data_IF_625225923142
#
_entry.id   IF_625225923142
#
_cell.length_a   1.000
_cell.length_b   1.000
_cell.length_c   1.000
_cell.angle_alpha   90.00
_cell.angle_beta   90.00
_cell.angle_gamma   90.00
#
_symmetry.space_group_name_H-M   'P 1'
#
loop_
_entity.id
_entity.type
_entity.pdbx_description
1 polymer ?
#
# COMPACT_ATOMS: atom_id res chain seq x y z
N UNK A 1 29.19 18.75 -17.81
CA UNK A 1 29.21 17.32 -18.30
C UNK A 1 28.34 16.54 -17.49
N UNK A 2 27.56 16.32 -17.52
CA UNK A 2 26.66 15.45 -16.95
C UNK A 2 26.95 14.15 -16.99
N UNK A 3 26.89 13.55 -15.56
CA UNK A 3 27.32 12.12 -15.35
C UNK A 3 26.16 11.35 -16.01
N UNK A 4 26.06 10.76 -16.74
CA UNK A 4 25.08 9.82 -17.67
C UNK A 4 24.29 8.83 -16.46
N UNK A 5 23.33 9.15 -16.47
CA UNK A 5 22.13 8.42 -15.47
C UNK A 5 22.05 7.19 -15.89
N UNK A 6 23.23 6.43 -15.61
CA UNK A 6 23.29 4.64 -15.84
C UNK A 6 22.39 4.31 -14.73
N UNK A 7 21.50 3.87 -14.50
CA UNK A 7 20.08 3.69 -13.97
C UNK A 7 20.21 2.38 -15.35
N UNK A 8 20.51 1.37 -15.50
CA UNK A 8 19.92 0.36 -16.02
C UNK A 8 19.19 -0.15 -15.24
N UNK A 9 17.64 -0.21 -15.84
CA UNK A 9 16.36 -0.57 -15.07
C UNK A 9 17.14 -2.74 -15.15
N UNK A 10 16.92 -2.98 -14.06
CA UNK A 10 17.27 -4.75 -13.97
C UNK A 10 15.80 -5.35 -14.37
N UNK A 11 16.38 -6.45 -15.38
CA UNK A 11 14.93 -6.91 -16.07
C UNK A 11 14.04 -7.63 -14.52
N UNK A 12 14.44 -7.64 -13.43
CA UNK A 12 13.77 -8.26 -12.22
C UNK A 12 12.97 -7.19 -11.76
N UNK A 13 13.14 -6.04 -12.37
CA UNK A 13 12.24 -4.44 -11.40
C UNK A 13 10.88 -4.67 -11.98
N UNK A 14 10.95 -5.36 -13.74
CA UNK A 14 9.38 -5.26 -14.28
C UNK A 14 8.22 -6.14 -13.74
N UNK A 15 8.88 -7.00 -13.32
CA UNK A 15 8.01 -8.22 -12.56
C UNK A 15 7.51 -7.76 -10.98
N UNK A 16 8.51 -7.30 -10.44
CA UNK A 16 8.19 -6.61 -9.05
C UNK A 16 6.82 -5.87 -9.05
N UNK A 17 6.23 -5.18 -9.63
CA UNK A 17 4.98 -4.52 -9.46
C UNK A 17 4.28 -5.15 -9.98
N UNK A 18 3.39 -5.92 -11.01
CA UNK A 18 2.70 -6.30 -11.31
C UNK A 18 2.34 -7.44 -10.00
N UNK A 19 3.60 -8.16 -9.19
CA UNK A 19 3.35 -8.37 -7.96
C UNK A 19 3.22 -8.21 -6.79
N UNK A 20 3.19 -6.68 -6.17
CA UNK A 20 3.10 -5.92 -5.19
C UNK A 20 1.49 -5.48 -5.54
N UNK A 21 1.13 -5.43 -6.49
CA UNK A 21 -0.25 -5.13 -7.30
C UNK A 21 -1.30 -6.18 -6.57
N UNK A 22 -1.00 -7.58 -6.69
CA UNK A 22 -1.63 -8.83 -6.59
C UNK A 22 -1.45 -8.54 -4.52
N UNK A 23 -0.24 -8.65 -4.32
CA UNK A 23 -0.14 -8.50 -2.71
C UNK A 23 -1.03 -7.63 -2.28
N UNK A 24 -0.92 -6.39 -2.78
CA UNK A 24 -1.59 -5.19 -2.36
C UNK A 24 -3.26 -5.24 -2.13
N UNK A 25 -4.37 -5.87 -3.07
CA UNK A 25 -5.75 -6.03 -3.34
C UNK A 25 -5.34 -7.17 -2.61
N UNK A 26 -4.68 -8.51 -2.80
CA UNK A 26 -5.01 -9.59 -1.93
C UNK A 26 -5.15 -9.27 -0.36
N UNK A 27 -4.08 -8.74 0.35
CA UNK A 27 -3.98 -7.98 1.54
C UNK A 27 -5.57 -6.86 1.94
N UNK A 28 -5.36 -6.39 0.59
CA UNK A 28 -6.77 -5.74 1.30
C UNK A 28 -8.31 -6.21 1.23
N UNK A 29 -8.48 -6.99 0.47
CA UNK A 29 -9.61 -7.85 0.19
C UNK A 29 -9.70 -8.69 1.36
N UNK A 30 -8.41 -9.32 2.07
CA UNK A 30 -8.02 -10.30 3.42
C UNK A 30 -8.79 -9.72 4.88
N UNK A 31 -8.27 -8.70 4.60
CA UNK A 31 -8.49 -7.36 5.24
C UNK A 31 -10.06 -7.39 5.42
N UNK A 32 -10.93 -6.66 4.63
CA UNK A 32 -12.28 -6.64 4.34
C UNK A 32 -12.77 -8.03 4.98
N UNK A 33 -12.66 -8.70 4.78
CA UNK A 33 -13.27 -10.51 5.20
C UNK A 33 -12.96 -10.92 6.51
N UNK A 34 -12.00 -10.24 7.20
CA UNK A 34 -11.38 -10.78 8.62
C UNK A 34 -11.02 -9.81 9.49
N UNK A 35 -11.03 -8.73 9.05
CA UNK A 35 -10.83 -7.67 10.25
C UNK A 35 -9.66 -6.90 10.66
N UNK A 36 -8.26 -8.35 10.05
CA UNK A 36 -6.93 -8.10 10.70
C UNK A 36 -6.88 -6.82 10.63
N UNK A 37 -6.18 -6.29 11.16
CA UNK A 37 -4.96 -4.84 10.70
C UNK A 37 -3.79 -5.29 10.56
N UNK A 38 -3.24 -6.33 10.95
CA UNK A 38 -1.84 -6.79 10.04
C UNK A 38 -2.23 -7.17 8.68
N UNK A 39 -3.34 -7.36 8.22
CA UNK A 39 -3.59 -7.57 6.45
C UNK A 39 -3.70 -6.22 5.98
N UNK A 40 -3.89 -5.30 6.80
CA UNK A 40 -4.27 -4.40 5.87
C UNK A 40 -2.54 -3.28 5.63
N UNK A 41 -1.68 -3.78 7.24
CA UNK A 41 -0.43 -3.09 7.22
C UNK A 41 0.41 -3.79 6.09
N UNK A 42 -0.03 -4.95 5.87
CA UNK A 42 0.36 -5.64 4.73
C UNK A 42 0.25 -5.11 3.35
N UNK A 43 -0.95 -4.63 3.10
CA UNK A 43 -1.58 -4.06 2.07
C UNK A 43 -1.16 -2.86 1.73
N UNK A 44 -0.39 -1.82 2.91
CA UNK A 44 0.28 -0.69 2.53
C UNK A 44 1.84 -0.72 2.72
N UNK A 45 2.38 -1.69 2.68
CA UNK A 45 3.56 -1.89 2.55
C UNK A 45 4.27 -2.69 1.20
N UNK A 46 3.14 -3.42 0.63
CA UNK A 46 3.19 -3.36 -0.77
C UNK A 46 2.87 -2.47 -1.52
N UNK A 47 2.01 -1.84 -1.34
CA UNK A 47 1.61 -0.20 -2.07
C UNK A 47 2.73 0.69 -1.59
N UNK A 48 3.45 0.86 -1.08
CA UNK A 48 4.43 1.90 -0.66
C UNK A 48 6.11 1.40 -1.20
N UNK A 49 6.18 -0.21 -1.04
CA UNK A 49 7.03 -0.40 -2.14
C UNK A 49 7.04 -0.66 -3.55
N UNK A 50 5.93 -0.60 -4.18
CA UNK A 50 5.52 -0.29 -5.76
C UNK A 50 5.59 1.13 -5.88
N UNK A 51 5.25 1.97 -5.01
CA UNK A 51 5.61 3.52 -5.31
C UNK A 51 7.15 3.92 -5.34
N UNK A 52 7.87 3.42 -4.54
CA UNK A 52 9.32 2.87 -4.47
C UNK A 52 9.94 2.84 -5.67
N UNK A 53 9.75 1.57 -6.08
CA UNK A 53 9.78 0.95 -7.24
C UNK A 53 9.30 1.66 -9.11
N UNK A 54 8.27 2.38 -8.87
CA UNK A 54 7.99 2.62 -9.80
C UNK A 54 8.42 4.31 -10.24
N UNK A 55 9.19 4.96 -11.44
CA UNK A 55 9.64 6.13 -12.07
C UNK A 55 8.29 6.63 -11.71
N UNK A 56 8.84 8.15 -11.40
CA UNK A 56 7.84 9.60 -10.98
C UNK A 56 7.39 9.92 -12.50
N UNK A 57 7.76 9.26 -13.14
CA UNK A 57 7.20 9.81 -14.81
C UNK A 57 6.17 8.89 -15.43
N UNK A 58 6.31 7.68 -14.45
CA UNK A 58 5.32 6.87 -14.78
C UNK A 58 3.88 6.79 -14.49
N UNK A 59 2.64 6.55 -15.32
CA UNK A 59 1.51 6.37 -15.08
C UNK A 59 0.90 5.94 -13.81
N UNK A 60 1.58 4.64 -13.60
CA UNK A 60 1.50 3.69 -13.05
C UNK A 60 1.09 4.25 -11.53
N UNK A 61 2.12 5.28 -11.28
CA UNK A 61 2.47 5.96 -10.17
C UNK A 61 1.21 6.43 -9.60
N UNK A 62 0.22 7.04 -10.11
CA UNK A 62 -0.94 7.41 -9.59
C UNK A 62 -1.86 6.44 -8.83
N UNK A 63 -1.83 5.50 -9.89
CA UNK A 63 -2.80 3.96 -8.93
C UNK A 63 -1.79 3.50 -8.11
N UNK A 64 -0.38 3.41 -8.04
CA UNK A 64 0.15 3.18 -6.75
C UNK A 64 -0.63 4.21 -5.27
N UNK A 65 0.08 5.54 -5.72
CA UNK A 65 -0.38 6.34 -4.67
C UNK A 65 -1.90 6.31 -4.09
N UNK A 66 -3.14 6.24 -5.19
CA UNK A 66 -4.43 5.85 -4.91
C UNK A 66 -4.40 4.73 -3.73
N UNK A 67 -3.97 3.72 -3.66
CA UNK A 67 -4.03 2.23 -3.58
C UNK A 67 -3.01 2.63 -1.92
N UNK A 68 -2.03 3.49 -1.69
CA UNK A 68 -1.70 3.62 -0.41
C UNK A 68 -2.34 4.61 0.65
N UNK A 69 -3.50 5.70 -0.34
CA UNK A 69 -4.39 6.41 0.43
C UNK A 69 -5.38 5.82 0.84
N UNK A 70 -6.36 5.09 0.20
CA UNK A 70 -7.29 3.74 0.34
C UNK A 70 -6.99 3.11 1.47
N UNK A 71 -5.57 2.66 1.55
CA UNK A 71 -5.26 1.51 2.96
C UNK A 71 -4.95 2.24 4.02
N UNK A 72 -4.37 3.62 4.07
CA UNK A 72 -4.14 4.46 5.02
C UNK A 72 -5.62 4.84 5.68
N UNK A 73 -6.53 5.43 5.17
CA UNK A 73 -8.04 6.03 5.47
C UNK A 73 -8.69 4.60 5.92
N UNK A 74 -8.37 3.24 5.30
CA UNK A 74 -9.22 2.35 5.92
C UNK A 74 -8.55 1.32 7.22
N UNK A 75 -7.19 2.53 7.63
CA UNK A 75 -5.95 1.73 8.72
C UNK A 75 -7.07 2.97 10.13
N UNK A 76 -6.91 3.67 9.26
CA UNK A 76 -7.32 5.14 10.42
C UNK A 76 -8.61 5.12 10.97
N UNK A 77 -9.53 4.45 9.88
CA UNK A 77 -10.88 4.30 10.09
C UNK A 77 -11.40 2.76 11.07
N UNK A 78 -10.46 1.94 10.84
CA UNK A 78 -10.31 0.46 11.52
C UNK A 78 -10.11 1.26 13.10
N UNK A 79 -8.99 2.24 13.12
CA UNK A 79 -8.21 2.37 14.36
C UNK A 79 -9.79 3.13 15.86
N UNK A 80 -10.15 3.86 14.66
CA UNK A 80 -11.11 4.79 15.24
C UNK A 80 -12.13 4.62 16.02
N UNK A 81 -12.43 3.14 15.17
CA UNK A 81 -13.76 2.18 15.64
C UNK A 81 -13.06 1.51 16.98
N UNK A 82 -11.66 1.04 17.11
CA UNK A 82 -11.00 0.47 17.87
C UNK A 82 -11.49 1.56 19.35
N UNK A 83 -10.82 2.54 19.15
CA UNK A 83 -10.61 3.77 20.10
C UNK A 83 -12.02 3.72 20.89
N UNK A 84 -13.02 3.66 19.85
CA UNK A 84 -14.73 4.13 20.19
C UNK A 84 -15.22 2.89 20.73
N UNK A 85 -14.50 1.66 20.69
CA UNK A 85 -15.12 0.76 21.58
C UNK A 85 -14.29 0.21 22.92
N UNK A 86 -13.05 0.86 23.05
CA UNK A 86 -12.40 0.79 24.38
C UNK A 86 -12.86 1.85 25.22
N UNK A 87 -13.68 2.50 24.68
CA UNK A 87 -14.11 4.00 25.43
C UNK A 87 -15.18 3.22 26.85
N UNK A 88 -15.36 3.26 27.93
CA UNK A 88 -16.13 2.88 28.71
C UNK A 88 -17.59 3.29 28.22
N UNK A 89 -18.74 2.34 27.96
CA UNK A 89 -19.95 3.45 28.16
C UNK A 89 -20.27 3.37 29.09
N UNK A 90 -19.84 4.91 29.05
CA UNK A 90 -20.14 5.54 30.68
C UNK A 90 -21.37 5.91 31.05
N UNK A 91 -21.89 5.03 32.02
CA UNK A 91 -22.87 4.70 32.72
C UNK A 91 -22.89 5.71 33.96
#
# INVERSE_FOLDING_TARGET
MERGNNRLYRPDDLARPGHLKNLSVYYSSHFKKLGRLEDLEKAIAAAEQAVTATPKDSPDLVGWLNNVSVHYSSKFNRLGRQEDLEKPSST
#
